data_IF_287659535512
#
_entry.id   IF_287659535512
#
_cell.length_a   1.000
_cell.length_b   1.000
_cell.length_c   1.000
_cell.angle_alpha   90.00
_cell.angle_beta   90.00
_cell.angle_gamma   90.00
#
_symmetry.space_group_name_H-M   'P 1'
#
loop_
_entity.id
_entity.type
_entity.pdbx_description
1 polymer ?
#
# COMPACT_ATOMS: atom_id res chain seq x y z
N UNK A 1 8.74 15.80 12.86
CA UNK A 1 7.56 14.69 12.91
C UNK A 1 8.54 13.46 12.81
N UNK A 2 8.13 12.37 13.65
CA UNK A 2 8.61 10.81 13.63
C UNK A 2 8.71 10.45 12.43
N UNK A 3 9.53 9.20 12.43
CA UNK A 3 8.81 8.14 11.47
C UNK A 3 7.79 7.65 11.52
N UNK A 4 7.19 7.58 12.91
CA UNK A 4 5.99 7.16 13.05
C UNK A 4 4.46 7.90 12.32
N UNK A 5 4.75 8.92 12.79
CA UNK A 5 3.76 10.69 12.10
C UNK A 5 3.66 10.23 10.70
N UNK A 6 4.95 10.29 9.96
CA UNK A 6 5.21 10.53 8.71
C UNK A 6 4.32 8.93 7.60
N UNK A 7 4.58 7.74 8.47
CA UNK A 7 3.82 6.73 8.16
C UNK A 7 2.52 6.77 8.52
N UNK A 8 1.98 7.28 9.59
CA UNK A 8 0.55 7.25 9.49
C UNK A 8 -0.06 8.29 8.60
N UNK A 9 0.55 9.39 8.14
CA UNK A 9 0.07 10.38 6.97
C UNK A 9 0.18 9.87 5.70
N UNK A 10 0.91 9.23 5.68
CA UNK A 10 1.20 8.33 4.25
C UNK A 10 -0.11 7.31 4.17
N UNK A 11 -0.63 6.40 5.30
CA UNK A 11 -1.16 5.55 5.08
C UNK A 11 -2.36 6.26 5.01
N UNK A 12 -3.13 7.05 5.75
CA UNK A 12 -3.89 7.75 5.47
C UNK A 12 -4.17 8.26 4.34
N UNK A 13 -3.35 9.04 3.59
CA UNK A 13 -3.11 9.79 2.36
C UNK A 13 -3.45 8.31 1.07
N UNK A 14 -3.33 6.99 1.73
CA UNK A 14 -3.46 6.12 0.82
C UNK A 14 -1.99 6.28 0.07
N UNK A 15 -0.48 7.16 0.28
CA UNK A 15 0.12 7.24 -0.52
C UNK A 15 1.48 5.96 -0.32
N UNK A 16 1.06 5.01 -1.83
CA UNK A 16 1.93 3.74 -1.71
C UNK A 16 3.51 4.02 -2.23
N UNK A 17 3.59 5.56 -2.83
CA UNK A 17 5.17 5.61 -2.74
C UNK A 17 5.73 6.05 -1.85
N UNK A 18 5.08 7.00 -0.79
CA UNK A 18 5.39 7.66 0.44
C UNK A 18 5.70 6.38 1.16
N UNK A 19 4.72 5.32 1.59
CA UNK A 19 4.86 3.72 2.31
C UNK A 19 5.94 3.20 2.07
N UNK A 20 6.11 3.15 0.58
CA UNK A 20 7.53 2.29 -0.03
C UNK A 20 8.86 2.84 0.75
N UNK A 21 8.65 4.24 0.46
CA UNK A 21 10.09 5.49 0.63
C UNK A 21 10.63 5.04 2.48
N UNK A 22 9.09 5.18 3.61
CA UNK A 22 9.23 5.13 4.63
C UNK A 22 9.13 3.32 5.13
N UNK A 23 9.04 2.36 4.83
CA UNK A 23 9.28 1.14 4.96
C UNK A 23 10.91 1.16 4.44
N UNK A 24 11.48 1.15 3.82
CA UNK A 24 13.22 1.73 3.29
C UNK A 24 14.07 2.31 4.64
N UNK A 25 13.80 3.39 4.74
CA UNK A 25 13.84 3.86 5.82
C UNK A 25 13.56 3.87 7.06
N UNK A 26 12.67 2.65 7.71
CA UNK A 26 12.43 1.96 8.92
C UNK A 26 13.25 2.17 9.98
N UNK A 27 13.15 2.99 10.97
CA UNK A 27 14.29 3.02 12.06
C UNK A 27 14.35 1.57 12.47
N UNK A 28 16.12 1.12 12.49
CA UNK A 28 16.51 0.40 13.68
C UNK A 28 16.23 0.03 14.93
N UNK A 29 15.99 1.07 15.49
CA UNK A 29 15.58 0.86 16.81
C UNK A 29 14.19 2.05 17.15
N UNK A 30 13.25 1.41 17.95
CA UNK A 30 12.43 2.19 19.03
C UNK A 30 12.38 2.18 20.37
N UNK A 31 12.09 3.83 20.41
CA UNK A 31 12.36 3.74 21.85
C UNK A 31 11.87 3.03 22.84
N UNK A 32 9.91 2.94 22.70
CA UNK A 32 9.56 2.06 23.49
C UNK A 32 8.71 1.10 23.10
N UNK A 33 8.03 0.02 23.41
CA UNK A 33 7.58 -0.93 23.49
C UNK A 33 6.40 -0.36 22.46
N UNK A 34 5.56 0.41 23.36
CA UNK A 34 4.08 1.29 22.42
C UNK A 34 4.77 1.45 21.01
N UNK A 35 6.01 2.36 20.44
CA UNK A 35 6.18 2.78 19.56
C UNK A 35 6.54 1.23 18.37
N UNK A 36 6.75 0.54 18.89
CA UNK A 36 7.31 -1.21 18.86
C UNK A 36 5.62 -1.98 17.57
N UNK A 37 4.90 -1.77 19.10
CA UNK A 37 3.87 -1.94 18.55
C UNK A 37 2.69 -0.82 17.64
N UNK A 38 3.18 -0.12 17.89
CA UNK A 38 2.42 1.02 16.56
C UNK A 38 3.00 0.84 15.04
N UNK A 39 4.14 0.94 15.37
CA UNK A 39 4.80 0.53 13.88
C UNK A 39 4.44 -1.16 13.40
N UNK A 40 4.25 -2.08 13.77
CA UNK A 40 3.81 -3.42 13.62
C UNK A 40 2.33 -3.29 13.36
N UNK A 41 1.83 -1.97 14.04
CA UNK A 41 -0.34 -2.08 13.79
C UNK A 41 -0.34 -1.49 12.14
N UNK A 42 0.96 -0.44 12.19
CA UNK A 42 0.46 0.66 11.10
C UNK A 42 1.03 -0.16 9.67
N UNK A 43 2.30 -1.05 9.80
CA UNK A 43 2.76 -2.16 8.89
C UNK A 43 1.89 -2.83 8.32
N UNK A 44 0.77 -3.65 9.08
CA UNK A 44 -0.02 -4.70 8.89
C UNK A 44 -0.75 -3.50 7.99
N UNK A 45 -2.15 -2.65 8.35
CA UNK A 45 -2.82 -1.62 7.86
C UNK A 45 -2.52 -1.09 6.25
N UNK A 46 -0.72 -1.03 5.94
CA UNK A 46 -0.08 -1.06 4.92
C UNK A 46 -0.31 -1.55 3.99
N UNK A 47 0.24 -3.14 4.08
CA UNK A 47 0.12 -4.58 3.58
C UNK A 47 -1.26 -4.08 3.33
N UNK A 48 -2.38 -4.41 3.96
CA UNK A 48 -3.22 -4.35 3.50
C UNK A 48 -4.14 -3.21 2.64
N UNK A 49 -3.65 -2.11 2.50
CA UNK A 49 -3.68 -1.37 1.60
C UNK A 49 -3.19 -1.79 0.30
N UNK A 50 -1.84 -2.03 0.46
CA UNK A 50 -1.69 -2.43 -0.95
C UNK A 50 -1.91 -3.73 -1.59
N UNK A 51 -2.07 -4.95 -0.58
CA UNK A 51 -2.73 -5.92 -0.65
C UNK A 51 -4.18 -5.70 -2.09
N UNK A 52 -4.77 -4.35 -0.82
CA UNK A 52 -6.40 -4.44 -1.71
C UNK A 52 -5.81 -3.28 -3.34
N UNK A 53 -5.22 -2.98 -2.95
CA UNK A 53 -4.79 -2.17 -4.46
C UNK A 53 -4.89 -3.01 -5.62
N UNK A 54 -3.62 -4.18 -5.61
CA UNK A 54 -3.31 -5.13 -5.92
C UNK A 54 -4.62 -5.74 -6.97
N UNK A 55 -5.37 -6.25 -5.83
CA UNK A 55 -6.61 -6.74 -6.13
C UNK A 55 -7.26 -6.50 -7.33
N UNK A 56 -7.92 -4.53 -6.91
CA UNK A 56 -8.01 -3.66 -7.37
C UNK A 56 -7.76 -4.00 -8.98
N UNK A 57 -6.48 -4.00 -9.45
CA UNK A 57 -5.47 -3.45 -10.35
C UNK A 57 -5.61 -4.88 -10.84
N UNK A 58 -5.45 -6.12 -10.76
CA UNK A 58 -5.91 -7.13 -10.71
C UNK A 58 -7.26 -7.05 -11.87
N UNK A 59 -8.20 -7.05 -11.20
CA UNK A 59 -9.34 -7.28 -11.35
C UNK A 59 -9.97 -6.01 -12.62
N UNK A 60 -8.89 -4.44 -12.70
CA UNK A 60 -9.23 -3.84 -13.89
C UNK A 60 -8.55 -4.42 -14.98
N UNK A 61 -7.41 -5.26 -15.15
CA UNK A 61 -6.94 -5.62 -16.20
C UNK A 61 -7.55 -7.12 -17.01
N UNK A 62 -8.29 -7.24 -16.03
CA UNK A 62 -9.27 -8.42 -16.27
C UNK A 62 -10.36 -8.30 -17.28
N UNK A 63 -11.00 -6.85 -16.95
CA UNK A 63 -12.15 -6.41 -17.61
C UNK A 63 -11.35 -5.83 -18.87
N UNK A 64 -9.74 -5.08 -19.19
CA UNK A 64 -9.49 -5.05 -20.18
C UNK A 64 -9.35 -5.96 -21.15
N UNK A 65 -8.90 -6.82 -20.83
CA UNK A 65 -8.85 -7.86 -21.37
C UNK A 65 -9.78 -8.60 -21.88
N UNK A 66 -10.72 -8.60 -21.61
CA UNK A 66 -12.16 -8.95 -21.65
C UNK A 66 -13.13 -7.86 -22.80
N UNK A 67 -12.99 -6.51 -22.77
CA UNK A 67 -13.16 -5.71 -23.63
C UNK A 67 -12.73 -5.74 -25.25
N UNK A 68 -10.87 -5.82 -24.63
CA UNK A 68 -10.15 -6.31 -26.25
C UNK A 68 -10.95 -7.15 -26.82
N UNK A 69 -11.04 -8.45 -26.16
CA UNK A 69 -11.72 -9.68 -26.48
C UNK A 69 -13.06 -9.55 -27.41
N UNK A 70 -13.80 -8.61 -26.75
CA UNK A 70 -15.06 -7.89 -27.35
C UNK A 70 -14.79 -7.58 -29.01
N UNK A 71 -13.64 -6.62 -28.52
CA UNK A 71 -13.42 -5.34 -29.69
C UNK A 71 -12.49 -6.21 -30.95
N UNK A 72 -11.99 -7.34 -30.68
CA UNK A 72 -11.17 -8.06 -31.53
C UNK A 72 -12.31 -9.08 -32.37
N UNK A 73 -13.47 -9.22 -31.97
CA UNK A 73 -14.52 -10.70 -32.10
C UNK A 73 -15.41 -9.71 -33.49
N UNK A 74 -15.54 -8.71 -33.38
CA UNK A 74 -16.48 -7.34 -34.28
C UNK A 74 -15.61 -7.13 -35.13
N UNK A 75 -14.56 -7.22 -34.85
CA UNK A 75 -13.69 -6.50 -36.62
C UNK A 75 -13.84 -7.98 -37.55
#
# INVERSE_FOLDING_TARGET
>A
MSWLDNFKIAIANKDSEKILLLIDSMPSNFKTVDDMLSALSLTKEALNLINFKKDSLANDIKKLKSVRKYADYYQ
#
